data_IF_750620991831
#
_entry.id   IF_750620991831
#
_cell.length_a   1.000
_cell.length_b   1.000
_cell.length_c   1.000
_cell.angle_alpha   90.00
_cell.angle_beta   90.00
_cell.angle_gamma   90.00
#
_symmetry.space_group_name_H-M   'P 1'
#
loop_
_entity.id
_entity.type
_entity.pdbx_description
1 polymer ?
#
# COMPACT_ATOMS: atom_id res chain seq x y z
N UNK A 1 15.06 -75.44 -32.09
CA UNK A 1 14.77 -74.76 -31.13
C UNK A 1 14.92 -73.32 -31.35
N UNK A 2 13.89 -72.77 -31.45
CA UNK A 2 13.72 -70.78 -31.96
C UNK A 2 13.47 -70.58 -30.73
N UNK A 3 14.61 -69.47 -30.42
CA UNK A 3 14.54 -68.60 -29.01
C UNK A 3 13.86 -67.19 -29.49
N UNK A 4 12.97 -67.06 -28.99
CA UNK A 4 12.07 -65.85 -29.06
C UNK A 4 12.30 -64.98 -27.81
N UNK A 5 13.04 -63.32 -28.19
CA UNK A 5 13.16 -62.54 -27.59
C UNK A 5 12.51 -61.28 -27.57
N UNK A 6 11.66 -61.46 -26.87
CA UNK A 6 10.51 -60.29 -25.90
C UNK A 6 11.19 -59.06 -25.71
N UNK A 7 11.29 -57.89 -26.67
CA UNK A 7 11.79 -56.91 -26.41
C UNK A 7 10.62 -55.88 -25.82
N UNK A 8 10.51 -55.60 -24.50
CA UNK A 8 9.53 -55.05 -23.18
C UNK A 8 10.02 -53.35 -24.05
N UNK A 9 9.21 -52.96 -24.58
CA UNK A 9 9.25 -51.43 -24.57
C UNK A 9 8.42 -50.63 -23.38
N UNK A 10 9.44 -49.97 -22.61
CA UNK A 10 8.83 -49.09 -21.42
C UNK A 10 8.43 -47.68 -21.79
N UNK A 11 7.54 -47.33 -22.09
CA UNK A 11 6.65 -45.97 -22.37
C UNK A 11 6.47 -45.62 -21.26
N UNK A 12 7.90 -44.39 -20.88
CA UNK A 12 7.77 -43.69 -19.86
C UNK A 12 7.38 -42.44 -20.40
N UNK A 13 5.54 -42.10 -19.53
CA UNK A 13 4.90 -41.11 -19.90
C UNK A 13 5.31 -40.56 -18.53
N UNK A 14 6.35 -39.08 -19.24
CA UNK A 14 6.47 -37.80 -18.53
C UNK A 14 4.85 -37.09 -18.42
N UNK A 15 4.21 -37.71 -17.34
CA UNK A 15 3.37 -36.52 -16.99
C UNK A 15 3.95 -35.16 -16.68
N UNK A 16 3.95 -34.51 -17.53
CA UNK A 16 3.94 -32.17 -17.75
C UNK A 16 2.82 -32.74 -16.71
N UNK A 17 2.79 -32.21 -15.53
CA UNK A 17 2.01 -31.79 -14.86
C UNK A 17 2.86 -29.78 -14.74
N UNK A 18 1.47 -29.81 -16.08
CA UNK A 18 1.87 -28.24 -16.13
C UNK A 18 0.93 -27.72 -14.71
N UNK A 19 1.27 -27.49 -13.47
CA UNK A 19 0.93 -26.98 -12.37
C UNK A 19 0.70 -24.97 -13.12
N UNK A 20 0.22 -24.40 -13.88
CA UNK A 20 -0.36 -23.82 -14.21
C UNK A 20 -0.54 -22.72 -12.74
N UNK A 21 0.65 -22.07 -12.28
CA UNK A 21 0.81 -21.32 -11.08
C UNK A 21 -0.15 -20.43 -11.43
N UNK A 22 -0.99 -19.84 -10.62
CA UNK A 22 -1.92 -18.68 -11.06
C UNK A 22 -0.98 -17.60 -10.69
N UNK A 23 -1.10 -16.84 -11.71
CA UNK A 23 -0.27 -15.24 -12.01
C UNK A 23 -1.37 -14.57 -10.69
N UNK A 24 -0.45 -14.25 -9.82
CA UNK A 24 -0.42 -13.53 -8.62
C UNK A 24 -1.09 -12.09 -9.14
N UNK A 25 -2.57 -12.36 -8.43
CA UNK A 25 -3.39 -10.93 -8.74
C UNK A 25 -2.51 -9.06 -7.91
N UNK A 26 -1.86 -9.72 -7.42
CA UNK A 26 -0.95 -8.83 -6.37
C UNK A 26 0.14 -8.12 -7.53
N UNK A 27 0.66 -6.34 -7.23
CA UNK A 27 2.16 -5.78 -7.61
C UNK A 27 3.47 -6.22 -6.77
N UNK A 28 4.33 -6.56 -7.36
CA UNK A 28 5.59 -6.41 -6.55
C UNK A 28 5.37 -5.18 -5.83
N UNK A 29 4.97 -3.74 -5.68
CA UNK A 29 5.15 -2.94 -4.64
C UNK A 29 4.00 -3.32 -3.97
N UNK A 30 4.80 -2.33 -2.54
CA UNK A 30 4.23 -3.15 -0.89
C UNK A 30 4.00 -1.55 -0.70
N UNK A 31 3.19 -1.64 0.13
CA UNK A 31 2.66 -0.11 1.11
C UNK A 31 2.92 -0.56 2.45
N UNK A 32 3.74 0.11 3.12
CA UNK A 32 3.83 0.19 4.72
C UNK A 32 3.01 1.64 5.05
N UNK A 33 2.47 1.54 6.08
CA UNK A 33 1.48 2.36 6.95
C UNK A 33 2.39 2.67 8.37
N UNK A 34 2.52 3.47 8.70
CA UNK A 34 3.14 3.37 10.38
C UNK A 34 2.24 4.52 10.81
N UNK A 35 1.92 3.97 12.40
CA UNK A 35 1.32 5.09 13.23
C UNK A 35 1.66 5.40 13.99
N UNK A 36 2.16 6.64 14.85
CA UNK A 36 2.25 6.32 16.23
C UNK A 36 1.70 7.63 17.27
N UNK A 37 1.59 8.12 18.49
CA UNK A 37 1.24 8.96 19.15
C UNK A 37 2.61 9.80 19.44
N UNK A 38 2.77 10.82 19.93
CA UNK A 38 3.05 12.14 20.55
C UNK A 38 3.35 11.60 22.15
N UNK A 39 4.89 11.79 22.58
CA UNK A 39 4.76 11.93 24.29
C UNK A 39 5.85 12.74 24.47
N UNK A 40 5.03 13.69 25.10
CA UNK A 40 5.90 14.95 25.84
C UNK A 40 6.58 15.74 24.51
N UNK A 41 5.74 16.20 23.39
CA UNK A 41 6.09 16.74 22.09
C UNK A 41 5.58 17.43 22.01
N UNK A 42 5.40 18.85 21.40
CA UNK A 42 4.82 19.54 20.54
C UNK A 42 4.46 19.32 19.47
N UNK A 43 3.59 20.06 18.66
CA UNK A 43 3.30 19.60 17.34
C UNK A 43 4.35 20.49 16.52
N UNK A 44 4.76 21.64 17.30
CA UNK A 44 6.14 22.38 16.69
C UNK A 44 6.90 21.25 16.52
N UNK A 45 7.30 21.05 17.15
CA UNK A 45 9.05 20.28 18.25
C UNK A 45 8.42 18.95 17.07
N UNK A 46 7.57 18.13 16.65
CA UNK A 46 7.19 17.21 15.93
C UNK A 46 7.79 18.23 14.15
N UNK A 47 6.86 19.18 13.80
CA UNK A 47 7.02 19.15 12.49
C UNK A 47 8.59 19.40 11.98
N UNK A 48 9.26 20.40 12.98
CA UNK A 48 10.88 20.37 12.70
C UNK A 48 11.38 18.68 12.92
N UNK A 49 11.06 17.81 13.51
CA UNK A 49 11.67 16.64 13.58
C UNK A 49 11.48 15.72 12.27
N UNK A 50 10.07 16.33 11.61
CA UNK A 50 9.71 15.81 10.48
C UNK A 50 10.70 15.99 9.48
N UNK A 51 10.94 17.27 9.24
CA UNK A 51 11.71 18.06 8.24
C UNK A 51 12.77 18.01 8.14
N UNK A 52 13.71 17.55 9.70
CA UNK A 52 15.02 17.28 10.07
C UNK A 52 15.21 15.88 9.49
N UNK A 53 14.06 14.95 9.13
CA UNK A 53 14.34 13.33 9.16
C UNK A 53 14.30 12.70 7.47
N UNK A 54 13.57 14.41 7.16
CA UNK A 54 12.44 14.03 5.24
C UNK A 54 13.91 13.87 4.48
N UNK A 55 14.50 14.40 4.86
CA UNK A 55 16.26 14.51 3.47
C UNK A 55 16.59 12.93 3.33
N UNK A 56 16.39 12.04 4.72
CA UNK A 56 16.96 10.96 4.63
C UNK A 56 15.72 9.44 4.19
N UNK A 57 14.95 9.87 3.49
CA UNK A 57 14.11 8.94 2.94
C UNK A 57 13.95 9.21 1.20
N UNK A 58 15.11 8.58 0.78
CA UNK A 58 15.60 8.62 -0.88
C UNK A 58 15.66 7.57 -0.84
N UNK A 59 15.64 7.14 -2.10
CA UNK A 59 15.89 5.29 -2.87
C UNK A 59 17.01 5.16 -2.10
N UNK A 60 18.32 6.05 -2.20
CA UNK A 60 19.43 5.97 -2.12
C UNK A 60 19.72 5.41 -0.64
N UNK A 61 19.29 6.15 0.04
CA UNK A 61 19.44 5.88 2.02
C UNK A 61 18.19 4.53 2.12
N UNK A 62 16.94 4.63 1.60
CA UNK A 62 16.47 3.65 2.23
C UNK A 62 16.15 2.67 0.97
N UNK A 63 16.85 1.90 0.05
CA UNK A 63 16.77 1.17 -0.90
C UNK A 63 15.17 0.14 -1.29
N UNK A 64 15.24 0.19 -2.38
CA UNK A 64 13.67 0.26 -2.70
C UNK A 64 12.05 1.14 -2.32
N UNK A 65 13.06 2.11 -1.95
CA UNK A 65 11.73 3.06 -1.62
C UNK A 65 11.33 3.92 -2.57
N UNK A 66 9.95 3.89 -3.06
CA UNK A 66 9.17 4.20 -4.05
C UNK A 66 8.72 5.92 -3.90
N UNK A 67 8.40 5.91 -2.47
CA UNK A 67 8.01 7.49 -2.23
C UNK A 67 7.94 7.33 -0.87
N UNK A 68 7.39 8.17 -0.18
CA UNK A 68 7.01 8.55 1.52
C UNK A 68 6.10 9.95 1.69
N UNK A 69 5.04 9.70 2.31
CA UNK A 69 4.24 10.72 2.90
C UNK A 69 4.01 10.92 4.09
N UNK A 70 4.33 11.65 4.68
CA UNK A 70 4.08 12.26 6.59
C UNK A 70 2.90 12.54 6.43
N UNK A 71 1.98 11.81 7.68
CA UNK A 71 0.70 12.20 7.79
C UNK A 71 0.75 12.44 9.42
N UNK A 72 -0.41 13.13 9.97
CA UNK A 72 -0.72 13.19 10.92
C UNK A 72 -2.41 13.61 11.14
N UNK A 73 -2.63 13.32 12.06
CA UNK A 73 -4.31 13.36 12.35
C UNK A 73 -4.13 14.17 13.81
N UNK A 74 -4.04 15.83 13.65
CA UNK A 74 -4.05 16.36 14.91
C UNK A 74 -5.47 16.21 16.19
N UNK A 75 -6.40 16.00 15.25
CA UNK A 75 -7.83 15.58 16.19
C UNK A 75 -7.40 14.56 16.83
N UNK A 76 -7.26 13.48 16.09
CA UNK A 76 -6.96 12.24 16.98
C UNK A 76 -5.69 11.91 17.98
N UNK A 77 -4.31 13.05 17.76
CA UNK A 77 -3.55 12.63 18.04
C UNK A 77 -2.55 11.74 17.57
N UNK A 78 -2.32 11.16 16.51
CA UNK A 78 -2.10 10.16 15.40
C UNK A 78 -1.13 10.72 14.46
N UNK A 79 0.48 10.34 14.72
CA UNK A 79 0.80 11.06 13.25
C UNK A 79 1.58 9.47 12.90
N UNK A 80 2.46 10.01 11.67
CA UNK A 80 2.96 9.01 10.94
C UNK A 80 3.25 8.81 9.49
N UNK A 81 3.46 7.67 8.36
CA UNK A 81 3.75 7.78 6.59
C UNK A 81 3.27 6.64 6.50
N UNK A 82 2.55 7.18 5.12
CA UNK A 82 2.60 6.31 3.96
C UNK A 82 3.89 6.16 3.33
N UNK A 83 4.65 4.56 3.09
CA UNK A 83 5.38 4.45 2.24
C UNK A 83 5.42 3.51 1.37
N UNK A 84 6.03 3.37 0.24
CA UNK A 84 5.51 2.69 -0.95
C UNK A 84 7.04 2.35 -1.29
N UNK A 85 7.07 1.17 -1.71
CA UNK A 85 8.34 0.19 -1.47
C UNK A 85 8.14 -0.45 -2.88
N UNK A 86 9.08 -1.36 -3.93
CA UNK A 86 9.36 -1.79 -4.73
C UNK A 86 8.95 -3.23 -4.49
N UNK A 87 8.95 -3.84 -3.57
CA UNK A 87 8.85 -5.53 -3.27
C UNK A 87 8.58 -5.21 -1.24
N UNK A 88 8.23 -6.47 -1.06
CA UNK A 88 8.04 -6.94 -0.01
C UNK A 88 9.32 -6.94 0.42
N UNK A 89 10.35 -7.30 -0.12
CA UNK A 89 11.68 -7.42 0.83
C UNK A 89 12.07 -5.86 1.68
N UNK A 90 12.03 -5.08 0.23
CA UNK A 90 12.71 -3.88 0.75
C UNK A 90 11.63 -2.86 2.13
N UNK A 91 10.57 -3.79 2.51
CA UNK A 91 10.14 -3.37 3.56
C UNK A 91 10.61 -3.74 4.65
N UNK A 92 10.78 -5.12 4.70
CA UNK A 92 11.69 -5.93 5.82
C UNK A 92 12.82 -5.15 6.07
N UNK A 93 13.84 -5.11 4.79
CA UNK A 93 15.51 -3.89 5.16
C UNK A 93 15.31 -3.14 5.87
N UNK A 94 13.79 -1.87 5.09
CA UNK A 94 13.87 -1.03 5.91
C UNK A 94 13.61 -1.04 7.26
N UNK A 95 12.70 -1.99 8.17
CA UNK A 95 12.27 -2.21 9.11
C UNK A 95 13.38 -2.95 9.86
N UNK A 96 14.82 -3.49 9.46
CA UNK A 96 16.03 -3.99 10.12
C UNK A 96 16.94 -2.52 9.77
N UNK A 97 16.63 -1.54 9.09
CA UNK A 97 17.72 -0.64 9.00
C UNK A 97 17.44 0.41 10.08
N UNK A 98 19.59 1.69 10.53
CA UNK A 98 19.48 1.74 11.31
C UNK A 98 18.59 3.31 10.98
N UNK A 99 17.73 3.81 10.34
CA UNK A 99 16.93 4.44 9.93
C UNK A 99 15.93 4.28 10.90
N UNK A 100 14.80 3.08 10.42
CA UNK A 100 14.00 2.84 11.28
C UNK A 100 14.16 2.37 12.76
N UNK A 101 15.50 2.23 13.10
CA UNK A 101 15.72 1.59 14.63
C UNK A 101 15.54 2.99 15.52
N UNK A 102 16.30 4.23 14.70
CA UNK A 102 16.38 5.74 15.27
C UNK A 102 14.68 6.46 15.24
N UNK A 103 13.82 5.54 14.31
CA UNK A 103 12.84 6.42 14.63
C UNK A 103 12.16 5.51 15.52
N UNK A 104 11.76 4.20 16.13
CA UNK A 104 11.74 3.55 17.16
C UNK A 104 12.11 3.69 18.62
N UNK A 105 13.17 4.28 18.40
CA UNK A 105 14.27 4.27 19.33
C UNK A 105 14.01 5.80 19.96
N UNK A 106 13.10 6.77 19.32
CA UNK A 106 12.63 8.40 19.91
C UNK A 106 11.99 8.19 20.86
N UNK A 107 12.08 8.97 22.08
CA UNK A 107 11.58 8.71 23.29
C UNK A 107 10.25 9.36 23.33
N UNK A 108 9.75 10.39 22.19
CA UNK A 108 8.65 10.83 22.81
C UNK A 108 7.40 10.67 21.29
N UNK A 109 7.91 9.49 20.54
CA UNK A 109 7.03 8.97 19.47
C UNK A 109 7.10 7.53 19.95
N UNK A 110 5.61 6.92 20.47
CA UNK A 110 5.05 5.92 21.39
C UNK A 110 4.05 5.19 20.47
N UNK A 111 3.54 4.22 20.70
CA UNK A 111 2.47 3.75 20.38
C UNK A 111 2.25 3.00 18.92
N UNK A 112 3.47 2.67 18.04
CA UNK A 112 3.48 2.30 17.38
C UNK A 112 2.46 1.25 16.92
N UNK A 113 2.09 1.64 15.50
CA UNK A 113 1.36 0.48 14.72
C UNK A 113 1.55 0.08 13.41
N UNK A 114 1.79 -0.86 12.80
CA UNK A 114 2.72 -0.87 11.30
C UNK A 114 1.47 -2.25 10.62
N UNK A 115 1.26 -1.43 9.56
CA UNK A 115 0.43 -2.33 8.52
C UNK A 115 1.14 -2.31 7.35
N UNK A 116 1.71 -3.57 6.79
CA UNK A 116 1.88 -4.16 5.02
C UNK A 116 0.79 -4.59 4.30
N UNK A 117 0.81 -3.68 3.74
CA UNK A 117 -0.03 -4.08 2.30
C UNK A 117 0.22 -4.39 0.97
N UNK A 118 -0.28 -5.36 0.06
CA UNK A 118 0.09 -5.74 -1.47
C UNK A 118 -0.78 -4.76 -2.02
N UNK A 119 -0.78 -4.41 -3.31
CA UNK A 119 -1.14 -3.37 -4.55
C UNK A 119 -1.82 -4.71 -5.29
N UNK A 120 -2.83 -4.22 -5.45
CA UNK A 120 -3.66 -4.90 -6.76
C UNK A 120 -2.66 -4.65 -8.18
N UNK A 121 -2.73 -5.78 -9.35
CA UNK A 121 -2.35 -5.41 -11.02
C UNK A 121 -3.48 -5.01 -11.17
N UNK A 122 -3.28 -3.92 -12.07
CA UNK A 122 -4.27 -2.98 -12.99
C UNK A 122 -5.10 -2.35 -12.50
N UNK A 123 -4.84 -1.90 -11.51
CA UNK A 123 -5.42 -0.33 -10.16
C UNK A 123 -4.58 0.58 -10.91
N UNK A 124 -3.78 0.84 -11.66
CA UNK A 124 -2.78 1.68 -12.01
C UNK A 124 -3.41 2.98 -12.51
N UNK A 125 -4.54 2.60 -12.74
CA UNK A 125 -5.50 4.36 -13.14
C UNK A 125 -5.93 4.67 -12.27
N UNK A 126 -6.18 3.68 -11.38
CA UNK A 126 -7.05 4.41 -9.49
C UNK A 126 -5.79 4.89 -8.57
N UNK A 127 -4.78 4.66 -9.59
CA UNK A 127 -3.10 4.25 -8.54
C UNK A 127 -3.10 5.92 -9.62
N UNK A 128 -3.02 7.16 -8.53
CA UNK A 128 -2.39 7.87 -9.23
C UNK A 128 -0.49 7.43 -9.27
N UNK A 129 0.00 7.85 -10.30
CA UNK A 129 1.24 7.23 -10.76
C UNK A 129 1.80 7.28 -9.28
N UNK A 130 2.57 6.59 -8.45
CA UNK A 130 3.49 6.56 -7.35
C UNK A 130 4.76 6.93 -7.93
N UNK A 131 5.26 6.30 -9.18
CA UNK A 131 6.59 6.95 -9.72
C UNK A 131 6.02 8.62 -9.97
N UNK A 132 5.20 9.35 -10.34
CA UNK A 132 5.40 10.32 -10.73
C UNK A 132 5.37 11.34 -9.37
N UNK A 133 4.93 10.94 -7.82
CA UNK A 133 4.80 11.49 -6.75
C UNK A 133 6.49 11.89 -6.73
N UNK A 134 7.05 12.18 -7.17
CA UNK A 134 8.39 13.26 -6.83
C UNK A 134 8.14 13.40 -5.57
N UNK A 135 8.99 13.29 -4.62
CA UNK A 135 9.26 14.54 -3.69
C UNK A 135 9.54 15.64 -4.56
N UNK A 136 8.63 16.59 -4.74
CA UNK A 136 8.70 17.67 -5.54
C UNK A 136 8.89 18.41 -4.28
N UNK A 137 10.45 19.04 -4.53
CA UNK A 137 10.62 20.38 -3.91
C UNK A 137 9.99 21.09 -4.11
N UNK A 138 8.81 21.43 -5.09
CA UNK A 138 7.79 22.24 -5.62
C UNK A 138 7.09 22.44 -4.15
N UNK A 139 7.03 22.76 -3.14
CA UNK A 139 6.52 22.84 -1.90
C UNK A 139 5.04 23.21 -1.79
N UNK A 140 4.72 24.08 -3.03
CA UNK A 140 3.12 24.74 -3.36
C UNK A 140 1.96 23.69 -3.23
N UNK A 141 2.19 22.39 -3.85
CA UNK A 141 1.01 21.54 -4.36
C UNK A 141 1.56 20.04 -2.49
N UNK A 142 2.10 20.41 -1.81
CA UNK A 142 2.26 19.16 -0.80
C UNK A 142 1.69 19.97 0.68
N UNK A 143 1.63 21.17 1.06
CA UNK A 143 0.78 21.80 1.66
C UNK A 143 -0.22 21.79 1.28
N UNK A 144 -1.29 21.13 0.60
CA UNK A 144 -2.69 20.52 0.47
C UNK A 144 -2.94 19.14 0.29
N UNK A 145 -2.28 18.50 0.36
CA UNK A 145 -2.36 17.22 0.55
C UNK A 145 -2.85 16.64 1.43
N UNK A 146 -4.06 15.90 1.06
CA UNK A 146 -5.07 15.11 2.37
C UNK A 146 -5.07 13.87 2.50
N UNK A 147 -4.79 13.17 2.92
CA UNK A 147 -4.78 11.36 2.93
C UNK A 147 -5.80 10.84 3.90
N UNK A 148 -6.44 9.76 3.27
CA UNK A 148 -7.14 9.07 3.41
C UNK A 148 -6.69 7.80 3.59
N UNK A 149 -6.27 7.29 5.02
CA UNK A 149 -6.13 5.82 4.79
C UNK A 149 -7.38 4.76 5.36
N UNK A 150 -8.15 3.84 4.87
CA UNK A 150 -9.17 2.99 4.87
C UNK A 150 -9.34 1.39 4.76
N UNK A 151 -9.44 0.84 6.24
CA UNK A 151 -9.24 -0.39 6.05
C UNK A 151 -10.69 -0.95 6.52
N UNK A 152 -10.69 -2.19 6.21
CA UNK A 152 -11.84 -2.79 6.00
C UNK A 152 -11.76 -4.38 6.12
N UNK A 153 -12.75 -5.37 6.80
CA UNK A 153 -12.56 -6.80 6.55
C UNK A 153 -14.24 -7.39 6.06
N UNK A 154 -13.76 -8.38 5.33
CA UNK A 154 -15.12 -8.85 4.89
C UNK A 154 -15.50 -10.03 5.67
N UNK A 155 -16.59 -10.41 5.76
CA UNK A 155 -17.53 -11.57 6.20
C UNK A 155 -17.03 -12.35 5.60
N UNK A 156 -16.92 -12.39 4.79
CA UNK A 156 -16.31 -13.96 3.77
C UNK A 156 -15.61 -13.33 2.52
N UNK A 157 -14.11 -14.03 3.04
CA UNK A 157 -12.71 -13.88 2.23
C UNK A 157 -13.57 -13.76 0.76
N UNK A 158 -13.06 -12.99 -0.04
CA UNK A 158 -13.39 -13.40 -1.87
C UNK A 158 -12.11 -14.03 -1.90
N UNK A 159 -12.21 -14.91 -3.11
CA UNK A 159 -11.13 -15.34 -4.07
C UNK A 159 -10.38 -14.74 -4.81
N UNK A 160 -9.31 -15.24 -5.42
CA UNK A 160 -8.07 -14.14 -5.91
C UNK A 160 -8.99 -13.27 -7.00
N UNK A 161 -9.71 -14.71 -7.61
CA UNK A 161 -10.32 -14.29 -8.98
C UNK A 161 -11.50 -13.38 -8.90
N UNK A 162 -12.31 -13.38 -7.77
CA UNK A 162 -13.66 -12.48 -7.39
C UNK A 162 -13.07 -10.92 -7.27
N UNK A 163 -11.99 -11.51 -6.61
CA UNK A 163 -11.43 -9.81 -5.86
C UNK A 163 -11.06 -9.31 -6.92
N UNK A 164 -10.11 -9.86 -7.58
CA UNK A 164 -9.61 -9.40 -8.81
C UNK A 164 -10.49 -8.69 -10.01
N UNK A 165 -11.88 -9.47 -9.88
CA UNK A 165 -12.80 -8.74 -10.69
C UNK A 165 -13.47 -7.21 -10.31
N UNK A 166 -13.23 -7.55 -8.74
CA UNK A 166 -14.09 -6.47 -8.17
C UNK A 166 -13.16 -5.04 -8.14
N UNK A 167 -11.53 -5.19 -7.82
CA UNK A 167 -10.69 -4.13 -7.71
C UNK A 167 -10.71 -3.86 -9.35
N UNK A 168 -10.76 -4.68 -10.31
CA UNK A 168 -10.66 -3.72 -11.82
C UNK A 168 -12.13 -3.48 -12.52
N UNK A 169 -13.33 -3.93 -11.80
CA UNK A 169 -14.54 -3.18 -11.99
C UNK A 169 -14.04 -1.26 -11.36
N UNK A 170 -13.63 -1.67 -10.18
CA UNK A 170 -14.38 -0.42 -8.85
C UNK A 170 -13.19 0.78 -9.47
N UNK A 171 -11.55 0.13 -9.80
CA UNK A 171 -10.34 0.78 -9.65
C UNK A 171 -11.21 2.26 -10.67
N UNK A 172 -11.52 2.30 -11.54
CA UNK A 172 -12.28 3.03 -12.92
C UNK A 172 -12.72 4.42 -11.83
N UNK A 173 -13.63 4.37 -11.11
CA UNK A 173 -14.73 4.84 -10.27
C UNK A 173 -14.09 5.57 -9.58
N UNK A 174 -12.61 5.59 -9.27
CA UNK A 174 -11.89 6.37 -8.43
C UNK A 174 -11.15 7.57 -9.00
N UNK A 175 -11.56 8.87 -9.34
CA UNK A 175 -10.75 9.53 -10.34
C UNK A 175 -11.55 10.94 -10.09
N UNK A 176 -11.22 12.03 -9.95
CA UNK A 176 -11.04 13.15 -10.08
C UNK A 176 -12.59 13.52 -10.70
N UNK A 177 -12.93 12.68 -11.57
CA UNK A 177 -14.18 13.38 -12.58
C UNK A 177 -15.55 12.65 -11.67
N UNK A 178 -15.72 11.46 -11.14
CA UNK A 178 -16.47 11.17 -10.09
C UNK A 178 -16.56 11.26 -8.46
N UNK A 179 -15.24 12.37 -8.00
CA UNK A 179 -14.96 12.67 -7.02
C UNK A 179 -13.80 13.82 -7.06
N UNK A 180 -14.34 14.94 -7.16
CA UNK A 180 -13.98 16.18 -7.01
C UNK A 180 -12.66 16.49 -6.40
N UNK A 181 -11.47 16.87 -6.45
CA UNK A 181 -10.74 16.89 -5.47
C UNK A 181 -9.88 15.49 -5.05
N UNK A 182 -10.63 14.32 -5.73
CA UNK A 182 -9.38 12.98 -5.17
C UNK A 182 -8.54 13.26 -6.43
N UNK A 183 -6.67 12.94 -6.36
CA UNK A 183 -6.33 13.02 -6.70
C UNK A 183 -5.65 11.21 -7.06
N UNK A 184 -5.77 11.00 -6.30
CA UNK A 184 -5.52 9.22 -7.00
C UNK A 184 -6.17 8.40 -5.36
N UNK A 185 -6.03 7.09 -5.51
CA UNK A 185 -6.32 5.97 -4.70
C UNK A 185 -5.44 4.87 -4.64
N UNK A 186 -4.98 4.04 -4.17
CA UNK A 186 -4.25 2.66 -4.04
C UNK A 186 -4.82 2.12 -3.18
N UNK A 187 -4.70 1.09 -4.22
CA UNK A 187 -6.40 0.01 -3.34
C UNK A 187 -5.32 -1.44 -2.59
N UNK A 188 -5.20 -1.54 -1.88
CA UNK A 188 -4.44 -2.19 -0.49
C UNK A 188 -5.47 -3.39 -0.32
N UNK A 189 -4.73 -4.72 0.17
CA UNK A 189 -4.74 -5.59 1.25
C UNK A 189 -3.84 -6.02 1.84
N UNK A 190 -4.35 -6.91 2.95
CA UNK A 190 -3.37 -7.49 3.49
C UNK A 190 -2.01 -8.70 3.28
N UNK A 191 -1.23 -8.66 3.74
CA UNK A 191 -0.19 -9.88 3.54
C UNK A 191 -1.15 -11.24 3.94
N UNK A 192 -1.71 -11.19 4.63
CA UNK A 192 -2.45 -12.46 5.16
C UNK A 192 -4.19 -12.65 4.67
N UNK A 193 -4.41 -11.42 3.54
CA UNK A 193 -5.83 -11.82 2.78
C UNK A 193 -6.92 -11.04 3.15
N UNK A 194 -7.18 -10.79 4.78
CA UNK A 194 -8.03 -10.64 5.78
C UNK A 194 -8.64 -9.39 5.75
N UNK A 195 -7.29 -8.24 5.52
CA UNK A 195 -7.87 -6.77 5.51
C UNK A 195 -7.36 -6.17 3.92
N UNK A 196 -8.92 -5.53 4.14
CA UNK A 196 -8.50 -4.92 2.51
C UNK A 196 -8.62 -3.35 2.94
N UNK A 197 -8.88 -2.49 1.84
CA UNK A 197 -8.45 -0.98 1.97
C UNK A 197 -7.96 -0.27 0.69
N UNK A 198 -7.62 1.19 1.15
CA UNK A 198 -7.38 1.79 0.24
C UNK A 198 -6.70 2.95 1.09
N UNK A 199 -5.13 3.36 0.40
CA UNK A 199 -5.13 4.89 0.87
C UNK A 199 -5.31 5.58 -0.62
N UNK A 200 -5.79 7.14 -0.06
CA UNK A 200 -6.72 7.70 -1.23
C UNK A 200 -5.67 9.39 -0.81
N UNK A 201 -5.66 10.22 -1.79
CA UNK A 201 -5.13 11.36 -1.61
C UNK A 201 -6.20 12.60 -2.80
N UNK A 202 -6.01 13.56 -1.58
CA UNK A 202 -7.10 14.30 -1.63
C UNK A 202 -6.47 16.40 -2.08
N UNK A 203 -6.86 16.78 -2.39
CA UNK A 203 -6.46 18.22 -2.47
C UNK A 203 -7.30 19.18 -1.34
N UNK A 204 -8.22 18.47 -0.63
CA UNK A 204 -8.39 19.14 0.68
C UNK A 204 -9.65 18.38 1.43
N UNK A 205 -9.50 19.05 2.71
CA UNK A 205 -10.46 17.85 3.77
C UNK A 205 -11.80 18.30 3.25
N UNK A 206 -12.24 19.40 2.84
CA UNK A 206 -14.01 19.22 2.02
C UNK A 206 -13.85 18.23 1.35
N UNK A 207 -12.85 17.95 0.55
CA UNK A 207 -12.72 16.70 -0.80
C UNK A 207 -13.04 15.51 -0.21
N UNK A 208 -12.37 15.11 1.13
CA UNK A 208 -12.65 13.97 1.95
C UNK A 208 -14.52 13.68 2.41
N UNK A 209 -14.75 15.25 3.15
CA UNK A 209 -15.95 15.07 3.54
C UNK A 209 -17.06 14.62 2.28
N UNK A 210 -16.85 15.46 1.40
CA UNK A 210 -17.88 15.46 -0.25
C UNK A 210 -17.61 13.56 -0.28
N UNK A 211 -16.50 13.17 -0.05
CA UNK A 211 -16.43 11.55 -0.44
C UNK A 211 -16.92 10.67 0.11
N UNK A 212 -16.95 10.68 1.62
CA UNK A 212 -18.03 10.52 2.68
C UNK A 212 -19.58 10.51 2.41
N UNK A 213 -19.92 11.84 1.96
CA UNK A 213 -20.98 11.88 2.05
C UNK A 213 -21.65 11.12 0.04
N UNK A 214 -20.72 10.56 -0.47
CA UNK A 214 -21.07 9.89 -1.64
C UNK A 214 -21.69 8.86 -1.55
N UNK A 215 -22.91 8.44 -3.01
CA UNK A 215 -23.48 7.21 -2.26
C UNK A 215 -22.76 5.79 -2.50
N UNK A 216 -21.85 6.33 -2.82
CA UNK A 216 -20.59 5.33 -3.03
C UNK A 216 -20.52 4.57 -1.42
N UNK A 217 -19.80 5.45 -1.24
CA UNK A 217 -19.11 5.31 0.58
C UNK A 217 -20.42 4.73 1.57
N UNK A 218 -21.46 6.21 1.26
CA UNK A 218 -22.98 5.04 1.82
C UNK A 218 -23.04 3.59 1.51
N UNK A 219 -23.03 3.00 0.42
CA UNK A 219 -22.99 1.98 0.06
C UNK A 219 -21.93 0.81 0.30
N UNK A 220 -20.81 1.35 1.05
CA UNK A 220 -19.78 0.81 1.23
C UNK A 220 -20.25 0.49 3.06
N UNK A 221 -20.77 0.99 4.01
CA UNK A 221 -21.05 1.28 4.88
C UNK A 221 -22.48 0.48 5.51
N UNK A 222 -23.08 -0.22 4.22
CA UNK A 222 -24.72 -0.75 4.09
C UNK A 222 -24.66 -1.96 4.55
#
# INVERSE_FOLDING_TARGET
MKKFLFFSTIFLFASCNDTKQSESIYNDETVLVVNYELENMTLEEHAELGAAVAPNFTSENVPGLLGKSFIGDVDRGVFGGVYYFSNPESVSNYLESEIWKGVVAHPNLVNFKMDVFNTFKGTELANGSHGERKTSSDSSDAENLHILVVNYTNEVNPTDKEMSKQVMEYAPVFSNENFPGMIGKTMINSSDGNVYGGVYYFTSRSAIDDYFASDLWVGFES
#
